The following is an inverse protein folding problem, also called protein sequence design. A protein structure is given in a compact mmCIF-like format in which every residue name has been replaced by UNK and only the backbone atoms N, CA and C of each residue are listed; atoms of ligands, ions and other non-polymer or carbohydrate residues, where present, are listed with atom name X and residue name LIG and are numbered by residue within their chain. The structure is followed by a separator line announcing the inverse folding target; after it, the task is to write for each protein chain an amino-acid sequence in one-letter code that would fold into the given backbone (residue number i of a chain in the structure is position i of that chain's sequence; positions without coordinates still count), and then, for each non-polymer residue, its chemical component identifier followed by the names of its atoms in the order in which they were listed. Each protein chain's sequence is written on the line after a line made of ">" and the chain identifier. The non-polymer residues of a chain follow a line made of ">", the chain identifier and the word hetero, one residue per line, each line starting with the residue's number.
data_IF_287597511517
#
_entry.id   IF_287597511517
#
_cell.length_a   1.000
_cell.length_b   1.000
_cell.length_c   1.000
_cell.angle_alpha   90.00
_cell.angle_beta   90.00
_cell.angle_gamma   90.00
#
_symmetry.space_group_name_H-M   'P 1'
#
loop_
_entity.id
_entity.type
_entity.pdbx_description
1 polymer ?
#
# COMPACT_ATOMS: atom_id res chain seq x y z
N UNK A 1 -7.21 -53.06 -56.72
CA UNK A 1 -6.55 -52.18 -55.71
C UNK A 1 -6.66 -51.75 -55.08
N UNK A 2 -7.30 -51.97 -53.73
CA UNK A 2 -7.66 -51.13 -52.48
C UNK A 2 -8.99 -50.63 -52.78
N UNK A 3 -10.13 -50.72 -51.77
CA UNK A 3 -10.99 -50.44 -51.04
C UNK A 3 -10.38 -49.95 -49.67
N UNK A 4 -10.67 -48.05 -49.71
CA UNK A 4 -10.67 -47.84 -48.36
C UNK A 4 -11.58 -47.05 -47.68
N UNK A 5 -12.87 -47.43 -47.43
CA UNK A 5 -14.03 -47.01 -46.44
C UNK A 5 -13.55 -46.63 -45.48
N UNK A 6 -13.33 -45.55 -44.53
CA UNK A 6 -12.97 -45.37 -43.36
C UNK A 6 -14.00 -44.15 -42.78
N UNK A 7 -14.89 -44.61 -42.15
CA UNK A 7 -16.28 -44.17 -41.13
C UNK A 7 -17.03 -44.97 -40.75
N UNK A 8 -16.96 -44.83 -39.12
CA UNK A 8 -17.89 -45.70 -38.71
C UNK A 8 -16.92 -47.03 -37.09
N UNK A 9 -16.43 -46.57 -36.44
CA UNK A 9 -16.41 -46.94 -35.30
C UNK A 9 -16.95 -45.64 -34.48
N UNK A 10 -18.41 -45.71 -34.11
CA UNK A 10 -18.94 -45.16 -32.73
C UNK A 10 -18.98 -45.92 -31.44
N UNK A 11 -18.05 -45.11 -30.40
CA UNK A 11 -18.27 -46.06 -29.37
C UNK A 11 -19.96 -46.05 -28.58
N UNK A 12 -19.77 -47.96 -28.12
CA UNK A 12 -20.46 -48.44 -27.72
C UNK A 12 -21.72 -47.44 -26.40
N UNK A 13 -22.90 -47.73 -26.90
CA UNK A 13 -24.10 -47.02 -25.68
C UNK A 13 -23.66 -47.24 -24.53
N UNK A 14 -23.19 -48.22 -24.20
CA UNK A 14 -22.90 -48.92 -22.95
C UNK A 14 -21.94 -47.47 -22.34
N UNK A 15 -20.88 -47.00 -22.89
CA UNK A 15 -19.72 -46.39 -22.13
C UNK A 15 -20.35 -44.67 -22.63
N UNK A 16 -21.58 -44.37 -23.81
CA UNK A 16 -21.91 -43.01 -23.72
C UNK A 16 -23.44 -42.96 -22.44
N UNK A 17 -23.65 -43.92 -21.65
CA UNK A 17 -24.63 -43.86 -20.80
C UNK A 17 -23.71 -43.52 -19.81
N UNK A 18 -22.58 -44.53 -19.47
CA UNK A 18 -21.54 -44.35 -18.25
C UNK A 18 -20.95 -42.79 -17.61
N UNK A 19 -20.49 -42.25 -18.75
CA UNK A 19 -20.29 -41.45 -19.10
C UNK A 19 -21.04 -39.74 -18.94
N UNK A 20 -21.92 -40.41 -19.10
CA UNK A 20 -23.03 -39.15 -19.12
C UNK A 20 -23.37 -38.48 -17.67
N UNK A 21 -23.73 -40.18 -16.47
CA UNK A 21 -23.71 -39.98 -15.50
C UNK A 21 -22.46 -39.46 -14.28
N UNK A 22 -21.26 -39.58 -14.94
CA UNK A 22 -20.31 -39.17 -13.95
C UNK A 22 -20.05 -37.72 -14.37
N UNK A 23 -20.76 -36.82 -15.46
CA UNK A 23 -20.21 -35.24 -15.90
C UNK A 23 -21.45 -34.46 -14.82
N UNK A 24 -22.70 -35.46 -14.71
CA UNK A 24 -23.55 -34.61 -13.66
C UNK A 24 -23.52 -34.52 -12.23
N UNK A 25 -22.25 -35.40 -11.74
CA UNK A 25 -21.84 -35.67 -10.32
C UNK A 25 -20.43 -34.50 -10.17
N UNK A 26 -19.98 -34.21 -10.63
CA UNK A 26 -18.67 -33.12 -10.58
C UNK A 26 -18.94 -31.53 -11.38
N UNK A 27 -19.82 -31.53 -10.90
CA UNK A 27 -20.30 -29.66 -11.17
C UNK A 27 -20.61 -29.17 -9.77
N UNK A 28 -20.65 -29.67 -8.93
CA UNK A 28 -21.05 -28.98 -7.68
C UNK A 28 -20.04 -28.56 -6.70
N UNK A 29 -18.89 -28.06 -6.98
CA UNK A 29 -18.07 -27.67 -6.32
C UNK A 29 -16.96 -26.57 -6.87
N UNK A 30 -17.75 -25.38 -7.15
CA UNK A 30 -16.37 -24.19 -7.43
C UNK A 30 -17.08 -23.02 -6.34
N UNK A 31 -15.98 -23.21 -5.65
CA UNK A 31 -16.42 -22.33 -4.37
C UNK A 31 -16.56 -20.85 -5.30
N UNK A 32 -18.03 -20.22 -4.84
CA UNK A 32 -18.25 -19.20 -5.86
C UNK A 32 -17.43 -18.16 -4.96
N UNK A 33 -16.71 -17.81 -5.55
CA UNK A 33 -15.60 -16.24 -5.54
C UNK A 33 -16.70 -15.25 -5.20
N UNK A 34 -17.23 -15.06 -3.96
CA UNK A 34 -18.07 -14.13 -3.87
C UNK A 34 -17.23 -12.34 -3.54
N UNK A 35 -17.01 -11.68 -4.71
CA UNK A 35 -15.87 -10.26 -4.56
C UNK A 35 -16.05 -9.67 -3.35
N UNK A 36 -15.36 -9.42 -2.89
CA UNK A 36 -14.94 -8.89 -1.64
C UNK A 36 -16.02 -7.42 -1.96
N UNK A 37 -16.99 -7.38 -0.86
CA UNK A 37 -17.44 -5.78 -0.82
C UNK A 37 -16.46 -4.88 -0.49
N UNK A 38 -15.77 -3.83 -0.99
CA UNK A 38 -15.78 -2.73 -0.67
C UNK A 38 -16.31 -2.23 0.89
N UNK A 39 -15.81 -2.50 1.67
CA UNK A 39 -16.01 -1.93 2.82
C UNK A 39 -15.69 -0.74 3.09
N UNK A 40 -16.86 0.09 3.99
CA UNK A 40 -16.72 1.32 4.14
C UNK A 40 -14.89 1.87 4.93
N UNK A 41 -14.68 2.95 4.55
CA UNK A 41 -13.22 3.36 5.10
C UNK A 41 -13.32 3.38 6.72
N UNK A 42 -12.53 2.47 7.48
CA UNK A 42 -12.31 2.64 8.81
C UNK A 42 -11.33 3.70 9.31
N UNK A 43 -11.70 4.13 10.62
CA UNK A 43 -10.25 5.18 10.95
C UNK A 43 -9.07 4.30 11.55
N UNK A 44 -8.28 4.30 11.12
CA UNK A 44 -7.34 3.74 11.66
C UNK A 44 -6.88 4.01 12.63
N UNK A 45 -6.35 5.53 12.76
CA UNK A 45 -5.82 6.51 14.08
C UNK A 45 -5.99 8.01 13.37
N UNK A 46 -6.21 8.66 13.99
CA UNK A 46 -6.20 10.29 14.02
C UNK A 46 -4.83 11.16 15.02
N UNK A 47 -4.79 12.46 15.11
CA UNK A 47 -3.86 13.19 15.74
C UNK A 47 -2.66 12.85 15.56
N UNK A 48 -1.89 11.79 14.97
CA UNK A 48 -0.40 11.82 14.99
C UNK A 48 0.33 12.91 14.56
N UNK A 49 1.24 13.11 15.95
CA UNK A 49 1.89 14.38 15.14
C UNK A 49 1.46 15.80 15.43
N UNK A 50 0.29 15.73 16.18
CA UNK A 50 -0.18 16.87 17.11
C UNK A 50 0.45 16.98 18.84
N UNK A 51 0.33 18.54 18.97
CA UNK A 51 1.06 18.32 20.25
C UNK A 51 -0.20 18.36 20.80
N UNK A 52 0.31 18.43 22.33
CA UNK A 52 -0.86 18.53 23.56
C UNK A 52 -1.76 18.55 23.37
N UNK A 53 -1.71 20.11 22.85
CA UNK A 53 -3.10 21.27 22.59
C UNK A 53 -3.75 21.54 21.05
N UNK A 54 -2.78 21.51 20.36
CA UNK A 54 -2.95 21.70 18.62
C UNK A 54 -2.07 20.89 17.72
N UNK A 55 -2.61 21.11 16.57
CA UNK A 55 -1.65 20.78 15.71
C UNK A 55 -1.05 21.24 14.74
N UNK A 56 -0.33 21.43 14.10
CA UNK A 56 0.35 22.06 12.79
C UNK A 56 -0.62 22.15 11.50
N UNK A 57 -0.91 23.02 11.04
CA UNK A 57 -1.80 23.24 9.81
C UNK A 57 -1.17 22.58 8.52
N UNK A 58 -1.28 21.32 7.88
CA UNK A 58 -0.71 20.93 6.62
C UNK A 58 -1.99 21.71 5.50
N UNK A 59 -0.96 22.55 4.62
CA UNK A 59 -2.37 23.18 3.47
C UNK A 59 -1.87 22.31 2.18
N UNK A 60 -0.77 22.24 1.75
CA UNK A 60 -0.32 22.08 0.03
C UNK A 60 0.45 20.88 -0.16
N UNK A 61 1.71 20.27 1.56
CA UNK A 61 2.34 19.35 1.11
C UNK A 61 1.06 18.48 1.44
N UNK A 62 1.26 17.33 0.43
CA UNK A 62 0.60 15.78 0.47
C UNK A 62 1.71 14.73 1.44
N UNK A 63 0.92 14.22 2.66
CA UNK A 63 1.74 12.69 2.88
C UNK A 63 2.29 11.83 2.30
N UNK A 64 3.61 11.38 2.69
CA UNK A 64 4.13 9.93 1.76
C UNK A 64 4.12 9.15 3.05
N UNK A 65 4.54 7.62 2.10
CA UNK A 65 4.54 6.41 2.88
C UNK A 65 5.60 5.84 2.58
N UNK A 66 6.19 5.21 3.58
CA UNK A 66 7.48 4.26 3.08
C UNK A 66 7.75 3.62 3.73
N UNK A 67 8.23 2.60 4.10
CA UNK A 67 9.00 1.59 4.61
C UNK A 67 10.41 2.42 5.05
N UNK A 68 10.90 3.44 6.35
CA UNK A 68 11.82 3.65 6.36
C UNK A 68 13.09 2.93 6.90
N UNK A 69 12.99 1.87 7.77
CA UNK A 69 13.46 0.74 8.81
C UNK A 69 13.09 -0.57 8.39
N UNK A 70 12.60 -0.72 7.27
CA UNK A 70 12.48 -2.40 6.72
C UNK A 70 12.35 -3.14 7.50
N UNK A 71 11.29 -2.95 8.33
CA UNK A 71 9.89 -3.63 9.26
C UNK A 71 9.49 -4.25 8.73
N UNK A 72 8.88 -3.69 7.77
CA UNK A 72 7.19 -4.09 6.85
C UNK A 72 6.34 -3.29 7.01
N UNK A 73 6.62 -2.41 8.12
CA UNK A 73 5.18 -1.48 8.55
C UNK A 73 5.91 -0.21 7.74
N UNK A 74 4.80 0.20 7.11
CA UNK A 74 5.21 1.40 6.39
C UNK A 74 5.06 2.91 7.41
N UNK A 75 5.75 3.58 7.67
CA UNK A 75 5.55 4.37 8.46
C UNK A 75 4.51 5.92 7.35
N UNK A 76 4.28 6.85 8.17
CA UNK A 76 3.38 7.85 7.41
C UNK A 76 4.34 9.22 7.81
N UNK A 77 4.73 10.24 6.65
CA UNK A 77 5.35 10.96 6.58
C UNK A 77 4.66 12.37 6.36
N UNK A 78 4.49 13.22 7.09
CA UNK A 78 3.88 14.00 6.78
C UNK A 78 4.76 15.49 7.16
N UNK A 79 4.42 16.97 6.28
CA UNK A 79 5.61 18.04 6.22
C UNK A 79 4.32 19.59 6.67
N UNK A 80 4.53 20.11 7.26
CA UNK A 80 3.75 21.21 8.03
C UNK A 80 4.78 22.56 7.82
N UNK A 81 4.84 22.69 9.17
CA UNK A 81 6.37 23.82 9.80
C UNK A 81 7.60 22.36 10.45
N UNK A 82 6.99 21.59 10.64
CA UNK A 82 7.69 20.12 11.07
C UNK A 82 7.54 19.35 10.16
N UNK A 83 8.60 18.13 9.52
CA UNK A 83 8.56 16.84 9.48
C UNK A 83 8.26 16.21 10.56
N UNK A 84 7.65 15.14 10.38
CA UNK A 84 6.90 13.86 11.51
C UNK A 84 7.04 13.21 10.52
N UNK A 85 7.53 11.93 11.49
CA UNK A 85 7.57 10.80 11.12
C UNK A 85 6.65 9.79 11.93
N UNK A 86 5.45 9.36 11.57
CA UNK A 86 4.71 8.53 12.25
C UNK A 86 4.43 7.06 12.03
N UNK A 87 4.12 6.08 12.80
CA UNK A 87 3.88 4.53 13.10
C UNK A 87 2.76 4.51 12.17
N UNK A 88 3.02 3.89 11.06
CA UNK A 88 1.70 3.39 10.04
C UNK A 88 0.67 2.46 10.87
N UNK A 89 1.05 1.65 11.38
CA UNK A 89 0.29 0.90 12.70
C UNK A 89 -0.81 1.33 13.49
N UNK A 90 -0.19 2.29 14.16
CA UNK A 90 -0.98 2.99 15.30
C UNK A 90 -0.75 4.95 15.30
N UNK A 91 -0.05 5.43 14.11
CA UNK A 91 0.01 6.68 14.01
C UNK A 91 1.00 7.60 15.42
N UNK A 92 1.61 6.97 16.36
CA UNK A 92 2.65 6.96 17.25
C UNK A 92 3.98 7.97 16.34
N UNK A 93 4.30 9.16 17.00
CA UNK A 93 5.13 10.15 16.59
C UNK A 93 6.84 8.75 17.18
N UNK A 94 7.45 8.76 15.91
CA UNK A 94 8.70 8.12 15.74
C UNK A 94 9.55 8.99 15.82
N UNK A 95 9.92 10.20 15.16
CA UNK A 95 10.95 11.58 14.86
C UNK A 95 10.03 12.56 14.70
N UNK A 96 10.29 13.63 14.94
CA UNK A 96 9.82 15.14 14.39
C UNK A 96 11.07 15.87 14.25
N UNK A 97 10.94 16.76 13.39
CA UNK A 97 12.41 17.61 12.91
C UNK A 97 11.77 19.13 12.68
N UNK A 98 12.43 19.86 12.89
CA UNK A 98 12.07 21.08 12.90
C UNK A 98 12.69 22.10 11.00
N UNK A 99 11.96 22.44 10.63
CA UNK A 99 11.80 22.59 8.89
C UNK A 99 13.29 23.17 8.74
N UNK A 100 14.11 22.84 7.51
CA UNK A 100 15.27 23.61 8.14
C UNK A 100 16.76 23.28 8.71
N UNK A 101 16.40 22.48 9.23
CA UNK A 101 17.53 22.31 10.35
C UNK A 101 17.33 20.35 10.42
N UNK A 102 18.79 20.08 10.85
CA UNK A 102 18.80 19.00 11.85
C UNK A 102 18.31 17.94 12.75
N UNK A 103 18.00 16.75 12.71
CA UNK A 103 17.52 15.94 13.82
C UNK A 103 18.23 16.69 14.62
N UNK A 104 19.60 16.71 14.94
CA UNK A 104 20.70 17.18 15.85
C UNK A 104 20.26 18.27 16.98
N UNK A 105 19.99 19.21 15.94
CA UNK A 105 19.64 20.36 16.63
C UNK A 105 18.28 20.82 17.29
N UNK A 106 18.63 21.28 18.71
CA UNK A 106 17.71 21.71 19.88
C UNK A 106 17.53 23.26 20.05
N UNK A 107 16.41 23.33 20.17
CA UNK A 107 16.15 24.88 20.38
C UNK A 107 15.34 25.79 19.23
N UNK A 108 15.48 25.43 18.25
CA UNK A 108 15.66 26.12 16.81
C UNK A 108 13.53 25.87 16.49
N UNK A 109 13.95 26.89 15.83
CA UNK A 109 12.22 27.49 15.32
C UNK A 109 12.29 26.86 13.52
N UNK A 110 11.35 26.80 12.95
CA UNK A 110 11.12 26.12 11.71
C UNK A 110 11.66 27.46 10.81
N UNK A 111 12.37 26.84 9.81
CA UNK A 111 12.62 27.85 8.78
C UNK A 111 11.87 28.38 7.56
N UNK A 112 10.63 27.45 7.62
CA UNK A 112 9.56 28.19 6.88
C UNK A 112 8.40 27.02 6.84
N UNK A 113 7.60 26.86 5.95
CA UNK A 113 6.34 26.08 5.88
C UNK A 113 6.94 25.01 4.92
N UNK A 114 6.39 23.84 4.52
CA UNK A 114 6.55 22.87 3.46
C UNK A 114 5.23 23.16 2.49
N UNK A 115 5.66 23.28 1.15
CA UNK A 115 4.61 23.65 0.34
C UNK A 115 4.53 22.18 -1.10
N UNK A 116 6.04 22.20 -1.01
CA UNK A 116 6.03 20.85 -2.05
C UNK A 116 5.47 19.66 -1.35
N UNK A 117 5.46 18.81 -2.58
CA UNK A 117 5.11 17.03 -1.82
C UNK A 117 6.34 16.49 -0.88
N UNK A 118 6.39 15.45 -0.66
CA UNK A 118 7.68 14.80 -0.44
C UNK A 118 7.76 13.97 -1.11
N UNK A 119 9.42 13.84 -1.37
CA UNK A 119 9.68 12.32 -2.11
C UNK A 119 10.61 11.57 -0.90
N UNK A 120 10.51 10.59 -1.06
CA UNK A 120 11.52 9.04 -0.71
C UNK A 120 12.04 8.58 -1.53
N UNK A 121 13.33 8.61 -1.67
CA UNK A 121 14.20 7.97 -2.22
C UNK A 121 15.62 7.57 -2.14
N UNK A 122 16.23 6.25 -1.66
CA UNK A 122 17.40 6.11 -1.96
C UNK A 122 18.27 7.00 -2.70
N UNK A 123 18.88 7.82 -2.50
CA UNK A 123 19.71 8.93 -3.33
C UNK A 123 21.05 9.02 -3.17
N UNK A 124 21.79 8.01 -2.04
CA UNK A 124 23.32 8.13 -2.27
C UNK A 124 22.96 6.29 -2.42
N UNK A 125 22.90 5.19 -2.48
CA UNK A 125 22.80 4.21 -3.04
C UNK A 125 22.93 3.35 -2.13
N UNK A 126 23.13 3.41 -0.53
CA UNK A 126 23.10 2.52 0.73
C UNK A 126 21.99 1.72 0.72
N UNK A 127 20.94 1.68 0.31
CA UNK A 127 19.70 1.03 0.25
C UNK A 127 18.70 1.19 1.18
N UNK A 128 18.79 2.32 1.78
CA UNK A 128 17.51 2.78 2.54
C UNK A 128 17.04 4.59 1.99
N UNK A 129 15.77 4.54 1.99
CA UNK A 129 15.46 5.93 1.52
C UNK A 129 15.67 6.99 2.45
N UNK A 130 16.21 7.81 1.67
CA UNK A 130 16.04 9.48 2.32
C UNK A 130 14.70 10.26 1.74
N UNK A 131 14.51 11.03 3.04
CA UNK A 131 13.29 12.25 3.11
C UNK A 131 13.38 13.34 2.30
N UNK A 132 12.97 13.91 0.83
CA UNK A 132 13.48 14.95 0.58
C UNK A 132 12.09 16.22 0.99
N UNK A 133 12.39 17.55 1.45
CA UNK A 133 11.60 18.37 2.02
C UNK A 133 12.21 19.70 1.14
N UNK A 134 10.79 20.55 0.95
CA UNK A 134 11.77 21.83 0.55
C UNK A 134 10.63 23.10 1.07
N UNK A 135 10.95 24.14 1.61
CA UNK A 135 10.00 24.98 2.64
C UNK A 135 10.43 26.47 2.15
N UNK A 136 9.14 27.73 2.48
CA UNK A 136 9.59 28.65 2.10
C UNK A 136 10.47 29.36 2.72
N UNK A 137 11.48 29.06 3.78
CA UNK A 137 12.97 30.32 3.98
C UNK A 137 14.26 29.27 3.41
N UNK A 138 14.55 28.25 2.66
CA UNK A 138 14.98 27.67 1.77
C UNK A 138 15.10 26.10 2.20
#
# INVERSE_FOLDING_TARGET
>A
MILNDSFRHLPDSRVLRALCRIIILTVTLIPSVVPAEIQAPVLKWQYGGCYNSWCETGWYSSPAVADLDNDGVPEVIASAYSIVILDGSSGALKWRVKSGHDITETGVSNVGRTWPGIVVTDIDSDGKPEIVTAHSGG
#
